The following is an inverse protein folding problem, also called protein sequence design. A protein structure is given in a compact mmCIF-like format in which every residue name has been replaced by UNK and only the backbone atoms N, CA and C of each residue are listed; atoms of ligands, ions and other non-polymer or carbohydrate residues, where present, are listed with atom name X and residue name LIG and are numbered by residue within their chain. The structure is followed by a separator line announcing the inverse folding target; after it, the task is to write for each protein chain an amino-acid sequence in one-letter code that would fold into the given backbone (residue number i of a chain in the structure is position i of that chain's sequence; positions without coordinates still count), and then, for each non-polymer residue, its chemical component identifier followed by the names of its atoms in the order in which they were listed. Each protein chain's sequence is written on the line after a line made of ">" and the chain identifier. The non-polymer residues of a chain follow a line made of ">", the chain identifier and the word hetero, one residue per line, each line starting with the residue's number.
data_IF_488373269461
#
_entry.id   IF_488373269461
#
_cell.length_a   1.000
_cell.length_b   1.000
_cell.length_c   1.000
_cell.angle_alpha   90.00
_cell.angle_beta   90.00
_cell.angle_gamma   90.00
#
_symmetry.space_group_name_H-M   'P 1'
#
loop_
_entity.id
_entity.type
_entity.pdbx_description
1 polymer ?
#
# COMPACT_ATOMS: atom_id res chain seq x y z
N UNK A 1 -12.66 13.31 -20.72
CA UNK A 1 -11.24 13.78 -20.42
C UNK A 1 -11.36 15.24 -19.85
N UNK A 2 -12.11 16.24 -20.48
CA UNK A 2 -12.04 17.56 -20.26
C UNK A 2 -12.36 17.87 -18.55
N UNK A 3 -13.09 16.95 -18.23
CA UNK A 3 -13.40 17.00 -16.47
C UNK A 3 -12.64 17.07 -15.96
N UNK A 4 -11.97 16.11 -16.09
CA UNK A 4 -10.77 15.01 -14.94
C UNK A 4 -9.46 16.31 -14.93
N UNK A 5 -9.20 16.93 -16.24
CA UNK A 5 -8.08 17.42 -15.94
C UNK A 5 -8.47 19.13 -15.36
N UNK A 6 -9.66 19.11 -15.16
CA UNK A 6 -10.33 20.64 -14.58
C UNK A 6 -10.42 19.82 -13.07
N UNK A 7 -11.00 18.85 -12.72
CA UNK A 7 -10.48 18.43 -11.41
C UNK A 7 -9.20 18.51 -10.57
N UNK A 8 -7.56 18.11 -11.59
CA UNK A 8 -6.56 17.77 -11.13
C UNK A 8 -6.04 19.33 -11.19
N UNK A 9 -6.44 20.24 -11.99
CA UNK A 9 -6.19 21.47 -11.92
C UNK A 9 -7.02 22.08 -10.76
N UNK A 10 -8.04 22.06 -10.10
CA UNK A 10 -8.42 22.62 -9.19
C UNK A 10 -7.86 22.09 -7.54
N UNK A 11 -7.60 20.72 -7.58
CA UNK A 11 -6.68 19.94 -6.43
C UNK A 11 -5.57 20.63 -6.39
N UNK A 12 -4.95 20.52 -7.51
CA UNK A 12 -3.38 21.38 -7.78
C UNK A 12 -3.48 22.92 -7.22
N UNK A 13 -4.04 23.75 -7.59
CA UNK A 13 -4.63 25.23 -6.98
C UNK A 13 -4.64 25.02 -5.13
N UNK A 14 -5.51 24.31 -4.82
CA UNK A 14 -5.70 23.67 -3.04
C UNK A 14 -4.25 23.23 -2.60
N UNK A 15 -3.60 22.24 -3.03
CA UNK A 15 -2.44 22.16 -2.76
C UNK A 15 -1.24 23.49 -2.19
N UNK A 16 -1.26 24.34 -3.83
CA UNK A 16 -0.61 24.98 -3.56
C UNK A 16 -0.96 26.26 -2.28
N UNK A 17 -2.01 26.25 -2.29
CA UNK A 17 -2.95 27.32 -1.07
C UNK A 17 -2.50 27.12 0.27
N UNK A 18 -2.54 25.53 0.29
CA UNK A 18 -2.30 24.85 1.74
C UNK A 18 -0.60 24.54 1.81
N UNK A 19 0.60 25.24 0.71
CA UNK A 19 1.50 25.22 1.02
C UNK A 19 2.05 23.61 0.48
N UNK A 20 1.37 22.34 0.50
CA UNK A 20 1.84 21.08 0.50
C UNK A 20 2.66 20.88 -1.16
N UNK A 21 2.42 21.60 -1.79
CA UNK A 21 3.21 21.35 -3.08
C UNK A 21 4.40 23.01 -3.35
N UNK A 22 5.18 22.75 -3.81
CA UNK A 22 6.60 23.48 -3.97
C UNK A 22 5.45 24.76 -4.78
N UNK A 23 6.07 25.96 -4.51
CA UNK A 23 5.41 27.44 -4.69
C UNK A 23 5.99 27.65 -6.02
N UNK A 24 7.51 27.65 -6.81
CA UNK A 24 8.22 27.97 -7.47
C UNK A 24 7.33 26.94 -8.72
N UNK A 25 7.03 25.57 -8.30
CA UNK A 25 6.22 24.56 -9.69
C UNK A 25 4.80 25.63 -10.11
N UNK A 26 4.81 25.16 -11.48
CA UNK A 26 3.58 26.53 -12.16
C UNK A 26 2.50 25.01 -12.60
N UNK A 27 2.79 24.24 -12.85
CA UNK A 27 2.14 23.01 -13.41
C UNK A 27 2.65 21.76 -12.61
N UNK A 28 0.91 21.08 -12.40
CA UNK A 28 0.70 19.63 -12.12
C UNK A 28 1.82 18.77 -13.10
N UNK A 29 1.97 18.68 -13.87
CA UNK A 29 2.54 17.42 -14.71
C UNK A 29 4.42 18.15 -14.92
N UNK A 30 4.85 18.81 -13.89
CA UNK A 30 6.25 19.55 -13.37
C UNK A 30 7.37 18.02 -12.92
N UNK A 31 8.37 17.86 -13.33
CA UNK A 31 8.75 16.73 -12.73
C UNK A 31 9.28 16.93 -11.14
N UNK A 32 9.75 17.88 -10.98
CA UNK A 32 10.01 18.10 -9.48
C UNK A 32 8.68 17.83 -8.26
N UNK A 33 7.46 17.83 -8.59
CA UNK A 33 6.60 17.24 -8.14
C UNK A 33 5.67 15.79 -8.51
N UNK A 34 6.33 15.10 -9.82
CA UNK A 34 6.52 14.01 -10.37
C UNK A 34 7.43 13.05 -10.30
N UNK A 35 8.18 13.03 -9.55
CA UNK A 35 9.47 12.64 -9.43
C UNK A 35 9.36 10.49 -9.60
N UNK A 36 8.66 10.71 -8.61
CA UNK A 36 7.81 8.92 -8.31
C UNK A 36 6.63 8.62 -9.22
N UNK A 37 5.97 9.15 -10.32
CA UNK A 37 4.61 8.99 -11.04
C UNK A 37 5.05 7.88 -12.01
N UNK A 38 6.50 7.26 -12.21
CA UNK A 38 6.66 6.24 -12.85
C UNK A 38 6.72 4.92 -11.88
N UNK A 39 6.83 5.32 -10.77
CA UNK A 39 6.90 4.22 -9.57
C UNK A 39 5.75 3.65 -9.26
N UNK A 40 5.50 2.55 -10.21
CA UNK A 40 3.88 1.83 -9.45
C UNK A 40 3.22 1.45 -7.95
N UNK A 41 5.15 0.74 -7.03
CA UNK A 41 4.79 0.51 -5.86
C UNK A 41 4.35 1.94 -5.11
N UNK A 42 5.10 3.10 -5.59
CA UNK A 42 4.80 4.87 -4.72
C UNK A 42 3.39 4.64 -4.92
N UNK A 43 2.70 4.76 -6.27
CA UNK A 43 1.40 5.16 -6.59
C UNK A 43 0.54 4.04 -5.99
N UNK A 44 0.78 2.65 -5.81
CA UNK A 44 0.00 2.02 -4.78
C UNK A 44 -0.28 2.29 -3.65
N UNK A 45 1.44 2.64 -2.81
CA UNK A 45 1.34 3.37 -1.70
C UNK A 45 0.18 4.29 -1.25
N UNK A 46 0.36 5.29 -2.24
CA UNK A 46 -0.58 6.91 -2.26
C UNK A 46 -1.93 6.30 -1.96
N UNK A 47 -2.49 5.50 -3.07
CA UNK A 47 -3.89 5.12 -3.36
C UNK A 47 -4.50 4.43 -1.92
N UNK A 48 -3.41 3.63 -1.24
CA UNK A 48 -3.49 2.90 -0.12
C UNK A 48 -3.87 4.64 1.12
N UNK A 49 -2.56 5.18 1.14
CA UNK A 49 -2.72 6.22 2.13
C UNK A 49 -4.22 6.89 2.17
N UNK A 50 -4.65 7.43 0.86
CA UNK A 50 -6.14 7.94 0.30
C UNK A 50 -7.38 7.34 0.80
N UNK A 51 -7.13 5.61 0.52
CA UNK A 51 -8.23 4.72 0.82
C UNK A 51 -8.60 4.19 1.60
N UNK A 52 -7.66 3.92 3.00
CA UNK A 52 -7.39 3.66 4.37
C UNK A 52 -8.47 4.43 4.90
N UNK A 53 -9.37 3.45 5.80
CA UNK A 53 -9.60 2.22 6.02
C UNK A 53 -9.82 0.97 4.94
N UNK A 54 -10.01 1.10 3.86
CA UNK A 54 -10.30 0.57 2.64
C UNK A 54 -9.66 -0.53 2.32
N UNK A 55 -8.97 -1.66 2.89
CA UNK A 55 -8.20 -2.83 2.56
C UNK A 55 -8.98 -3.88 2.76
N UNK A 56 -8.65 -4.74 2.00
CA UNK A 56 -9.53 -6.45 2.16
C UNK A 56 -8.34 -6.90 2.07
N UNK A 57 -8.23 -8.13 2.54
CA UNK A 57 -7.48 -9.37 2.74
C UNK A 57 -8.14 -10.43 1.56
N UNK A 58 -7.29 -11.15 0.57
CA UNK A 58 -7.99 -12.01 -0.22
C UNK A 58 -7.07 -13.13 0.35
N UNK A 59 -7.99 -14.07 0.99
CA UNK A 59 -7.23 -15.24 1.33
C UNK A 59 -6.47 -16.46 0.02
N UNK A 60 -5.56 -16.72 0.58
CA UNK A 60 -4.53 -17.78 -0.29
C UNK A 60 -5.45 -19.19 -0.88
N UNK A 61 -5.19 -19.18 -2.27
CA UNK A 61 -5.65 -20.31 -3.02
C UNK A 61 -7.48 -19.88 -2.99
N UNK A 62 -7.51 -18.70 -2.94
CA UNK A 62 -9.39 -18.87 -3.58
C UNK A 62 -9.61 -18.16 -4.39
N UNK A 63 -8.75 -17.94 -5.50
CA UNK A 63 -8.68 -17.37 -6.84
C UNK A 63 -9.55 -15.74 -6.56
N UNK A 64 -9.05 -15.14 -5.66
CA UNK A 64 -9.60 -14.24 -5.07
C UNK A 64 -11.28 -14.09 -5.01
N UNK A 65 -12.50 -15.04 -4.92
CA UNK A 65 -13.44 -14.83 -5.19
C UNK A 65 -14.36 -14.65 -3.57
N UNK A 66 -13.24 -14.53 -2.51
CA UNK A 66 -13.89 -14.29 -1.05
C UNK A 66 -12.51 -13.16 -0.45
N UNK A 67 -13.51 -11.87 -0.46
CA UNK A 67 -11.89 -11.31 0.08
C UNK A 67 -12.75 -10.26 1.57
N UNK A 68 -12.14 -10.45 2.35
CA UNK A 68 -12.33 -10.01 4.16
C UNK A 68 -12.11 -8.45 3.91
N UNK A 69 -13.23 -7.69 4.49
CA UNK A 69 -12.99 -6.42 4.63
C UNK A 69 -12.16 -6.20 5.82
N UNK A 70 -12.01 -5.04 6.39
CA UNK A 70 -11.59 -4.70 7.80
C UNK A 70 -12.79 -4.97 8.46
N UNK A 71 -13.72 -4.51 8.22
CA UNK A 71 -14.65 -5.02 9.11
C UNK A 71 -15.79 -6.43 9.31
N UNK A 72 -14.59 -7.22 8.66
CA UNK A 72 -15.22 -8.89 8.85
C UNK A 72 -16.04 -9.16 8.04
N UNK A 73 -16.38 -8.35 7.03
CA UNK A 73 -17.96 -8.96 6.12
C UNK A 73 -16.93 -9.62 4.89
N UNK A 74 -17.72 -10.24 4.45
CA UNK A 74 -16.91 -11.30 3.33
C UNK A 74 -17.62 -10.41 1.93
N UNK A 75 -16.85 -10.24 1.29
CA UNK A 75 -16.79 -8.83 -0.49
C UNK A 75 -16.53 -9.83 -1.39
N UNK A 76 -17.12 -9.67 -2.85
CA UNK A 76 -16.38 -10.60 -3.88
C UNK A 76 -16.50 -8.80 -5.00
N UNK A 77 -15.40 -9.16 -5.87
CA UNK A 77 -15.46 -8.17 -7.02
C UNK A 77 -16.90 -7.77 -7.70
N UNK A 78 -17.11 -6.54 -8.09
CA UNK A 78 -17.87 -5.97 -8.56
C UNK A 78 -17.73 -6.32 -10.01
N UNK A 79 -18.98 -6.84 -10.84
CA UNK A 79 -18.88 -7.35 -12.49
C UNK A 79 -17.89 -5.80 -12.85
N UNK A 80 -17.55 -4.38 -12.85
CA UNK A 80 -16.95 -3.40 -13.64
C UNK A 80 -15.55 -3.21 -13.24
N UNK A 81 -15.45 -4.16 -12.57
CA UNK A 81 -13.93 -4.15 -11.92
C UNK A 81 -12.82 -4.66 -12.63
N UNK A 82 -11.98 -4.16 -12.68
CA UNK A 82 -10.88 -4.82 -13.68
C UNK A 82 -10.36 -6.03 -13.15
N UNK A 83 -9.75 -5.64 -12.20
CA UNK A 83 -9.08 -7.22 -11.37
C UNK A 83 -10.10 -8.65 -11.56
N UNK A 84 -11.26 -8.47 -11.48
CA UNK A 84 -12.15 -9.17 -11.79
C UNK A 84 -12.27 -9.74 -13.25
N UNK A 85 -12.37 -9.16 -14.19
CA UNK A 85 -11.83 -9.67 -15.40
C UNK A 85 -10.84 -9.89 -15.62
N UNK A 86 -9.36 -9.48 -15.39
CA UNK A 86 -7.78 -10.21 -15.38
C UNK A 86 -8.19 -11.65 -14.51
N UNK A 87 -8.60 -11.69 -13.25
CA UNK A 87 -8.78 -12.87 -12.30
C UNK A 87 -9.57 -14.10 -13.59
N UNK A 88 -10.97 -14.19 -14.17
CA UNK A 88 -11.35 -14.53 -14.70
C UNK A 88 -10.44 -15.35 -16.13
N UNK A 89 -10.07 -14.28 -16.87
CA UNK A 89 -9.03 -14.00 -18.28
C UNK A 89 -8.10 -15.54 -17.94
N UNK A 90 -7.56 -15.05 -16.69
CA UNK A 90 -6.47 -15.72 -16.60
C UNK A 90 -6.58 -17.33 -16.48
N UNK A 91 -7.94 -17.39 -15.72
CA UNK A 91 -8.85 -18.49 -15.44
C UNK A 91 -9.32 -18.94 -16.78
N UNK A 92 -9.09 -18.53 -17.72
CA UNK A 92 -9.63 -19.57 -19.07
C UNK A 92 -8.71 -19.72 -20.12
N UNK A 93 -7.42 -19.21 -19.71
CA UNK A 93 -6.34 -18.92 -20.69
C UNK A 93 -5.86 -21.03 -20.66
N UNK A 94 -6.26 -21.99 -21.39
CA UNK A 94 -5.67 -23.14 -21.74
C UNK A 94 -4.26 -23.20 -20.92
N UNK A 95 -4.20 -24.61 -20.25
CA UNK A 95 -2.78 -24.57 -19.82
C UNK A 95 -1.75 -24.65 -20.69
N UNK A 96 -2.08 -24.77 -21.92
CA UNK A 96 -0.98 -25.08 -22.78
C UNK A 96 -0.37 -23.65 -23.44
N UNK A 97 -1.06 -22.65 -23.00
CA UNK A 97 -0.49 -21.32 -23.45
C UNK A 97 0.43 -20.78 -22.19
N UNK A 98 0.02 -21.34 -20.97
CA UNK A 98 0.97 -20.92 -19.42
C UNK A 98 1.82 -21.17 -19.22
N UNK A 99 2.62 -22.20 -20.11
CA UNK A 99 3.76 -22.84 -20.35
C UNK A 99 4.90 -21.73 -20.75
N UNK A 100 4.05 -21.31 -21.84
CA UNK A 100 5.05 -21.01 -22.79
C UNK A 100 5.16 -18.87 -22.31
N UNK A 101 4.52 -18.34 -21.52
CA UNK A 101 4.21 -17.45 -20.83
C UNK A 101 4.90 -17.68 -19.81
N UNK A 102 6.95 -17.40 -19.16
CA UNK A 102 7.25 -16.83 -18.32
C UNK A 102 6.79 -15.82 -17.11
N UNK A 103 5.30 -15.50 -17.35
CA UNK A 103 4.38 -14.63 -16.78
C UNK A 103 4.27 -14.86 -15.27
N UNK A 104 5.14 -15.13 -14.18
CA UNK A 104 5.22 -15.27 -12.67
C UNK A 104 3.42 -14.46 -12.46
N UNK A 105 2.61 -15.25 -12.00
CA UNK A 105 1.21 -14.82 -11.87
C UNK A 105 1.41 -13.77 -10.59
N UNK A 106 1.27 -12.51 -10.53
CA UNK A 106 1.20 -11.47 -9.22
C UNK A 106 0.67 -12.41 -7.59
N UNK A 107 1.77 -12.49 -6.59
CA UNK A 107 1.26 -12.72 -5.50
C UNK A 107 -0.09 -12.21 -4.61
N UNK A 108 -1.28 -11.85 -5.38
CA UNK A 108 -2.37 -10.70 -4.50
C UNK A 108 -2.72 -11.20 -2.78
N UNK A 109 -2.12 -10.98 -1.59
CA UNK A 109 -2.74 -10.99 -0.37
C UNK A 109 -3.28 -9.66 -0.36
N UNK A 110 -3.21 -8.38 -0.79
CA UNK A 110 -3.92 -7.34 0.50
C UNK A 110 -4.87 -6.57 -1.48
N UNK A 111 -5.87 -5.97 -0.88
CA UNK A 111 -6.38 -5.05 -1.78
C UNK A 111 -6.59 -3.70 -1.02
N UNK A 112 -6.67 -2.77 -1.84
CA UNK A 112 -7.18 -1.50 -1.62
C UNK A 112 -8.36 -1.42 -2.27
N UNK A 113 -9.56 -0.80 -1.66
CA UNK A 113 -10.80 -0.59 -2.43
C UNK A 113 -11.62 1.04 -2.14
N UNK A 114 -11.90 2.20 -3.03
CA UNK A 114 -12.72 3.25 -2.31
C UNK A 114 -13.79 3.19 -2.28
N UNK A 115 -14.73 2.32 -3.12
CA UNK A 115 -16.22 1.81 -3.18
C UNK A 115 -16.58 0.47 -2.89
N UNK A 116 -17.28 0.12 -1.54
CA UNK A 116 -18.59 -0.45 -1.05
C UNK A 116 -19.99 -0.84 -2.04
N UNK A 117 -20.31 -1.68 -2.44
CA UNK A 117 -21.12 -1.54 -3.02
C UNK A 117 -22.22 -2.56 -2.69
N UNK A 118 -23.63 -2.67 -1.89
CA UNK A 118 -24.07 -3.77 -1.17
C UNK A 118 -25.47 -3.93 -2.23
N UNK A 119 -25.21 -5.17 -3.23
CA UNK A 119 -26.23 -5.36 -4.17
C UNK A 119 -27.01 -6.85 -3.45
N UNK A 120 -27.99 -7.33 -4.11
CA UNK A 120 -28.82 -7.98 -3.59
C UNK A 120 -28.12 -9.64 -3.46
N UNK A 121 -26.93 -9.88 -4.17
CA UNK A 121 -26.12 -11.24 -3.87
C UNK A 121 -25.12 -10.96 -2.78
N UNK A 122 -25.56 -10.01 -2.36
CA UNK A 122 -23.97 -9.55 -1.37
C UNK A 122 -22.81 -8.25 -1.56
N UNK A 123 -22.43 -7.56 -0.54
CA UNK A 123 -21.71 -6.64 -1.01
C UNK A 123 -20.43 -7.07 -1.75
N UNK A 124 -20.00 -5.52 -2.55
CA UNK A 124 -18.88 -6.22 -3.80
C UNK A 124 -18.42 -4.68 -3.64
N UNK A 125 -16.62 -4.76 -4.14
CA UNK A 125 -15.85 -4.27 -4.37
C UNK A 125 -15.85 -3.42 -5.60
N UNK A 126 -15.61 -2.36 -6.44
CA UNK A 126 -15.94 -1.27 -7.48
C UNK A 126 -14.56 -1.06 -8.15
N UNK A 127 -14.27 -0.09 -7.28
CA UNK A 127 -13.21 0.79 -7.29
C UNK A 127 -12.06 -0.15 -6.53
N UNK A 128 -11.12 -0.90 -7.15
CA UNK A 128 -10.00 -1.78 -6.48
C UNK A 128 -8.96 -1.88 -7.00
N UNK A 129 -7.55 -1.60 -6.25
CA UNK A 129 -6.23 -1.59 -6.54
C UNK A 129 -5.50 -2.97 -5.61
N UNK A 130 -5.08 -4.01 -6.36
CA UNK A 130 -4.17 -4.91 -5.73
C UNK A 130 -2.64 -4.03 -5.25
N UNK A 131 -2.74 -4.24 -3.93
CA UNK A 131 -1.39 -3.48 -3.32
C UNK A 131 -0.51 -4.54 -2.53
N UNK A 132 0.68 -4.43 -2.34
CA UNK A 132 2.13 -4.96 -1.85
C UNK A 132 1.89 -4.99 -0.32
N UNK A 133 2.06 -6.52 0.16
CA UNK A 133 1.67 -6.17 1.77
C UNK A 133 2.81 -5.17 2.24
N UNK A 134 3.94 -4.67 2.02
CA UNK A 134 4.85 -3.52 2.67
C UNK A 134 4.16 -2.29 2.94
N UNK A 135 3.32 -1.76 1.87
CA UNK A 135 2.54 -0.61 1.85
C UNK A 135 1.72 -0.40 3.01
N UNK A 136 0.88 -1.98 3.04
CA UNK A 136 -0.07 -1.84 3.90
C UNK A 136 0.62 -1.91 5.71
N UNK A 137 1.85 -2.74 5.92
CA UNK A 137 2.16 -2.42 6.93
C UNK A 137 3.10 -0.94 7.47
N UNK A 138 3.14 -0.59 6.32
CA UNK A 138 3.94 1.13 6.26
C UNK A 138 2.85 2.06 6.77
N UNK A 139 1.44 2.14 6.45
CA UNK A 139 0.53 2.86 6.01
C UNK A 139 -0.72 2.44 6.71
N UNK A 140 -0.99 1.49 6.81
CA UNK A 140 -2.45 1.06 7.58
C UNK A 140 -2.49 0.62 8.94
N UNK A 141 -3.39 1.45 9.52
CA UNK A 141 -3.89 1.13 11.39
C UNK A 141 -2.74 1.69 12.08
N UNK A 142 -3.60 1.97 13.70
CA UNK A 142 -2.77 2.63 14.55
C UNK A 142 -2.01 1.82 14.75
N UNK A 143 -0.54 1.80 15.32
CA UNK A 143 0.46 1.06 16.07
C UNK A 143 -0.31 1.00 17.55
N UNK A 144 -1.00 -0.10 17.77
CA UNK A 144 -1.11 -0.60 19.32
C UNK A 144 0.34 -1.07 19.69
N UNK A 145 1.18 -0.64 19.57
CA UNK A 145 2.59 -0.89 20.39
C UNK A 145 2.38 -1.31 21.86
N UNK A 146 1.95 -2.85 21.90
CA UNK A 146 1.84 -2.89 23.31
C UNK A 146 2.98 -2.88 23.83
N UNK A 147 3.65 -2.26 25.52
CA UNK A 147 4.25 -2.12 25.86
C UNK A 147 5.79 -3.33 26.36
N UNK A 148 5.12 -4.70 26.31
CA UNK A 148 5.57 -5.87 25.57
C UNK A 148 5.99 -6.10 24.17
N UNK A 149 5.88 -5.38 23.06
CA UNK A 149 6.20 -5.19 21.80
C UNK A 149 7.08 -4.66 21.80
N UNK A 150 6.79 -3.21 21.99
CA UNK A 150 7.84 -2.30 22.26
C UNK A 150 9.07 -2.65 22.83
N UNK A 151 9.28 -3.20 24.48
CA UNK A 151 10.55 -4.08 24.85
C UNK A 151 10.67 -5.37 24.28
N UNK A 152 10.31 -6.07 23.21
CA UNK A 152 10.37 -7.34 22.45
C UNK A 152 11.14 -6.92 21.63
N UNK A 153 10.73 -5.89 20.73
CA UNK A 153 11.53 -5.08 19.76
C UNK A 153 12.52 -4.41 20.24
N UNK A 154 13.19 -4.26 21.26
CA UNK A 154 14.40 -3.56 21.88
C UNK A 154 15.03 -2.36 20.90
N UNK A 155 13.63 -1.70 21.41
CA UNK A 155 14.74 0.04 21.14
C UNK A 155 15.58 0.43 22.13
N UNK A 156 15.50 -0.50 23.55
CA UNK A 156 16.41 -0.75 24.25
C UNK A 156 17.02 -1.99 25.03
N UNK A 157 18.00 -2.25 24.99
CA UNK A 157 18.75 -3.51 24.51
C UNK A 157 18.31 -4.81 25.85
N UNK A 158 18.30 -6.09 25.21
CA UNK A 158 17.42 -7.52 25.92
C UNK A 158 16.16 -7.74 26.18
N UNK A 159 14.85 -8.79 25.79
CA UNK A 159 16.14 -10.16 25.28
C UNK A 159 14.98 -10.54 24.52
N UNK A 160 14.57 -11.83 23.50
CA UNK A 160 14.26 -13.14 23.56
C UNK A 160 13.02 -13.56 23.61
N UNK A 161 12.23 -13.71 22.77
CA UNK A 161 11.34 -14.54 22.96
C UNK A 161 11.02 -15.40 21.72
N UNK A 162 11.60 -16.31 21.66
CA UNK A 162 11.99 -17.03 20.04
C UNK A 162 10.48 -17.92 19.81
N UNK A 163 9.98 -17.66 18.94
CA UNK A 163 9.26 -18.35 18.35
C UNK A 163 9.98 -19.42 17.37
N UNK A 164 9.96 -20.67 17.02
CA UNK A 164 10.50 -21.77 16.19
C UNK A 164 10.53 -20.79 14.56
N UNK A 165 11.96 -20.39 13.96
CA UNK A 165 12.26 -20.21 13.13
C UNK A 165 12.50 -18.63 12.54
N UNK A 166 12.53 -17.76 13.91
CA UNK A 166 12.87 -16.50 13.76
C UNK A 166 11.70 -15.54 12.99
N UNK A 167 10.94 -16.28 13.33
CA UNK A 167 9.72 -15.42 12.23
C UNK A 167 8.60 -14.71 13.44
N UNK A 168 8.06 -13.51 13.23
CA UNK A 168 7.45 -12.93 14.55
C UNK A 168 5.89 -12.50 13.05
N UNK A 169 4.44 -12.26 14.23
CA UNK A 169 3.68 -12.02 13.69
C UNK A 169 3.69 -10.61 13.95
N UNK A 170 3.50 -9.49 13.58
CA UNK A 170 2.70 -7.98 14.07
C UNK A 170 1.42 -8.12 13.49
N UNK A 171 0.77 -7.97 14.46
CA UNK A 171 -1.13 -7.42 13.99
C UNK A 171 -0.63 -6.37 14.37
N UNK A 172 -1.26 -5.49 13.11
CA UNK A 172 -1.88 -4.38 12.66
C UNK A 172 -2.88 -3.95 12.81
N UNK A 173 -3.70 -4.63 13.09
CA UNK A 173 -5.69 -4.33 13.77
C UNK A 173 -6.13 -5.52 13.19
N UNK A 174 -7.15 -5.85 13.95
CA UNK A 174 -7.95 -7.31 13.88
C UNK A 174 -7.85 -8.21 13.16
N UNK A 175 -7.67 -7.58 11.69
CA UNK A 175 -7.90 -8.07 10.52
C UNK A 175 -6.86 -8.27 9.87
N UNK A 176 -5.39 -7.26 9.93
CA UNK A 176 -4.24 -7.19 9.38
C UNK A 176 -3.14 -7.84 10.24
N UNK A 177 -2.51 -8.90 9.70
CA UNK A 177 -1.14 -9.26 10.58
C UNK A 177 -0.35 -9.73 9.27
N UNK A 178 0.84 -9.81 9.58
CA UNK A 178 2.24 -9.73 8.77
C UNK A 178 3.34 -10.70 9.80
N UNK A 179 3.66 -11.82 8.58
CA UNK A 179 4.37 -12.69 9.09
C UNK A 179 5.70 -12.23 8.17
N UNK A 180 7.02 -12.19 9.47
CA UNK A 180 8.38 -11.50 8.68
C UNK A 180 9.55 -12.31 10.15
N UNK A 181 10.54 -11.78 9.37
CA UNK A 181 11.67 -12.10 9.93
C UNK A 181 11.67 -10.81 11.44
N UNK A 182 12.32 -10.83 12.29
CA UNK A 182 11.95 -10.12 13.22
C UNK A 182 13.01 -8.91 13.01
N UNK A 183 13.90 -8.78 12.35
CA UNK A 183 14.99 -8.13 12.17
C UNK A 183 14.38 -6.99 11.00
N UNK A 184 13.90 -7.73 9.77
CA UNK A 184 13.18 -6.79 8.89
C UNK A 184 12.36 -6.44 9.51
N UNK A 185 10.79 -6.36 10.45
CA UNK A 185 10.18 -6.20 11.25
C UNK A 185 10.57 -5.09 11.81
N UNK A 186 11.54 -5.14 12.57
CA UNK A 186 12.16 -3.73 13.45
C UNK A 186 12.49 -2.49 12.20
N UNK A 187 13.25 -3.13 11.29
CA UNK A 187 13.66 -2.15 10.36
C UNK A 187 12.51 -1.24 9.37
N UNK A 188 11.29 -2.40 9.46
CA UNK A 188 10.38 -1.52 8.74
C UNK A 188 9.33 -0.61 9.83
N UNK A 189 9.47 -1.20 10.84
CA UNK A 189 8.90 -0.19 11.89
C UNK A 189 9.27 0.76 12.16
N UNK A 190 10.98 0.83 12.08
CA UNK A 190 11.25 2.29 11.95
C UNK A 190 11.30 3.24 10.95
N UNK A 191 10.91 2.74 9.69
CA UNK A 191 11.12 3.13 8.45
C UNK A 191 9.43 4.07 8.86
N UNK A 192 8.39 3.19 8.68
CA UNK A 192 6.96 3.43 9.47
C UNK A 192 6.95 4.86 10.53
N UNK A 193 7.54 4.79 11.57
CA UNK A 193 8.01 6.39 12.62
C UNK A 193 8.24 6.86 11.68
N UNK A 194 9.85 6.93 11.24
CA UNK A 194 10.49 8.30 10.38
C UNK A 194 9.17 8.62 9.26
N UNK A 195 8.64 7.55 8.51
CA UNK A 195 7.47 8.24 7.39
C UNK A 195 6.63 9.12 8.37
N UNK A 196 6.02 8.90 9.66
CA UNK A 196 4.81 9.43 10.39
C UNK A 196 5.37 10.76 10.40
N UNK A 197 6.34 10.52 11.20
CA UNK A 197 7.46 11.87 11.83
C UNK A 197 7.65 12.95 10.63
N UNK A 198 8.20 12.65 9.33
CA UNK A 198 8.25 13.54 8.38
C UNK A 198 6.93 14.11 7.93
N UNK A 199 5.79 13.40 7.83
CA UNK A 199 4.17 13.48 7.70
C UNK A 199 4.00 15.02 8.96
N UNK A 200 4.06 14.55 9.98
CA UNK A 200 4.22 15.67 11.10
C UNK A 200 4.78 16.64 11.21
N UNK A 201 5.98 16.60 11.00
CA UNK A 201 7.04 18.05 10.43
C UNK A 201 6.52 18.65 9.24
N UNK A 202 5.80 17.85 8.47
CA UNK A 202 5.55 18.35 7.11
C UNK A 202 4.28 19.25 7.08
N UNK A 203 3.05 18.46 8.03
CA UNK A 203 2.21 19.27 8.45
C UNK A 203 2.25 20.53 9.17
N UNK A 204 3.24 20.68 10.81
CA UNK A 204 3.67 21.23 11.52
C UNK A 204 4.03 22.40 10.26
N UNK A 205 5.07 22.57 9.44
CA UNK A 205 5.51 23.89 8.70
C UNK A 205 5.86 23.78 7.38
N UNK A 206 4.49 23.86 6.17
CA UNK A 206 4.55 23.29 5.03
C UNK A 206 5.30 24.02 4.00
N UNK A 207 5.71 25.38 4.55
CA UNK A 207 6.31 25.72 4.01
C UNK A 207 8.20 25.63 3.65
N UNK A 208 8.46 24.89 4.59
CA UNK A 208 9.97 24.06 4.80
C UNK A 208 10.11 23.64 3.54
N UNK A 209 11.63 23.53 3.12
CA UNK A 209 12.20 22.75 1.74
C UNK A 209 12.44 21.91 2.15
N UNK A 210 11.87 20.22 1.56
CA UNK A 210 12.53 19.55 2.03
C UNK A 210 13.97 19.06 1.77
N UNK A 211 14.80 18.63 3.10
CA UNK A 211 15.65 18.06 3.80
C UNK A 211 16.09 17.37 2.86
N UNK A 212 17.84 17.37 2.67
CA UNK A 212 18.21 15.97 2.07
C UNK A 212 18.02 14.35 1.99
N UNK A 213 17.61 14.56 3.88
CA UNK A 213 16.87 13.46 4.49
C UNK A 213 15.83 13.01 4.32
N UNK A 214 14.88 14.10 3.95
CA UNK A 214 13.40 13.67 3.43
C UNK A 214 13.44 12.89 2.31
N UNK A 215 14.66 13.30 1.43
CA UNK A 215 14.58 12.72 -0.05
C UNK A 215 15.33 11.17 0.28
N UNK A 216 16.36 11.41 1.28
CA UNK A 216 17.04 9.85 1.36
C UNK A 216 15.82 8.94 2.12
N UNK A 217 14.71 9.46 2.75
CA UNK A 217 13.58 8.96 3.15
C UNK A 217 12.47 8.41 2.14
N UNK A 218 12.26 9.16 0.98
CA UNK A 218 11.32 8.76 0.19
C UNK A 218 12.01 8.02 -0.60
N UNK A 219 13.27 8.18 -1.42
CA UNK A 219 14.30 6.87 -2.01
C UNK A 219 14.46 5.84 -1.28
N UNK A 220 14.83 6.13 0.33
CA UNK A 220 14.42 4.51 0.52
C UNK A 220 13.27 3.68 0.56
N UNK A 221 12.38 4.50 0.66
CA UNK A 221 10.65 4.09 0.87
C UNK A 221 10.27 3.53 -0.47
N UNK A 222 10.89 4.08 -1.61
CA UNK A 222 10.70 3.36 -3.06
C UNK A 222 11.34 2.18 -3.38
N UNK A 223 12.75 2.22 -2.62
CA UNK A 223 12.92 1.05 -3.24
C UNK A 223 12.90 -0.11 -2.66
N UNK A 224 12.54 0.17 -1.03
CA UNK A 224 12.12 -1.02 -0.29
C UNK A 224 10.54 -1.88 -0.89
N UNK A 225 10.01 -0.69 -1.44
CA UNK A 225 8.37 -0.95 -1.86
C UNK A 225 8.62 -1.66 -3.22
N UNK A 226 9.97 -1.04 -3.96
CA UNK A 226 9.65 -1.80 -5.02
C UNK A 226 10.09 -3.37 -5.01
N UNK A 227 11.34 -3.60 -4.03
CA UNK A 227 11.85 -5.04 -4.09
C UNK A 227 10.90 -5.71 -3.60
N UNK A 228 9.73 -5.12 -2.58
CA UNK A 228 8.35 -5.82 -2.01
C UNK A 228 7.49 -6.23 -3.39
N UNK A 229 7.21 -5.39 -4.50
CA UNK A 229 6.68 -5.25 -5.60
C UNK A 229 6.98 -6.17 -6.40
N UNK A 230 8.36 -6.15 -6.68
CA UNK A 230 9.44 -7.89 -7.49
C UNK A 230 8.75 -9.12 -7.28
N UNK A 231 9.18 -9.00 -5.44
CA UNK A 231 8.79 -10.31 -5.28
C UNK A 231 7.68 -10.75 -4.72
N UNK A 232 6.50 -9.69 -4.91
CA UNK A 232 5.27 -10.61 -5.56
C UNK A 232 4.64 -10.79 -6.69
N UNK A 233 5.56 -10.38 -7.75
CA UNK A 233 5.45 -10.75 -9.04
C UNK A 233 4.41 -9.74 -10.15
N UNK A 234 4.39 -8.55 -8.84
CA UNK A 234 4.25 -7.30 -9.77
C UNK A 234 4.79 -7.12 -11.04
N UNK A 235 4.70 -6.74 -11.89
CA UNK A 235 5.05 -6.72 -13.27
C UNK A 235 5.95 -5.27 -13.44
N UNK A 236 7.39 -4.62 -13.37
CA UNK A 236 7.06 -3.47 -13.71
C UNK A 236 6.60 -2.65 -15.12
N UNK A 237 5.51 -1.56 -14.95
CA UNK A 237 5.21 -1.24 -16.12
C UNK A 237 6.52 -0.38 -16.75
#
# INVERSE_FOLDING_TARGET
>A
MKMIYGIRLQLWNELKRLHLVPQNVRNFDDYEVNYYSSSWPMIQTAILAGCYPGVGVAKDGSKMRKIRTCAQNNASFHPSSVLKRQIVDSSKRSEQVNRFSNNIEPKIEFLVYQELIKLEEGITLRMVTACIPLAVLILAGTLHMSKNVIDGFKLTDKQESLLKNNEFLIEIESSLAMQGKFEDLQLIMRLRFKLMFYFLEFLKNPTSRLSREHNDLLACLNYVLSIDHHRFGFQML
#
